data_IF_172480215742
#
_entry.id   IF_172480215742
#
_cell.length_a   1.000
_cell.length_b   1.000
_cell.length_c   1.000
_cell.angle_alpha   90.00
_cell.angle_beta   90.00
_cell.angle_gamma   90.00
#
_symmetry.space_group_name_H-M   'P 1'
#
loop_
_entity.id
_entity.type
_entity.pdbx_description
1 polymer ?
#
# COMPACT_ATOMS: atom_id res chain seq x y z
N UNK A 1 -14.35 -10.17 -79.91
CA UNK A 1 -14.24 -8.68 -79.35
C UNK A 1 -13.99 -8.75 -78.13
N UNK A 2 -12.59 -8.61 -77.91
CA UNK A 2 -11.99 -9.15 -76.45
C UNK A 2 -12.45 -8.03 -75.77
N UNK A 3 -12.62 -7.97 -74.43
CA UNK A 3 -12.34 -6.81 -73.57
C UNK A 3 -11.86 -7.01 -72.34
N UNK A 4 -10.23 -7.09 -72.47
CA UNK A 4 -9.19 -6.71 -71.90
C UNK A 4 -9.52 -6.95 -70.55
N UNK A 5 -9.58 -7.81 -69.59
CA UNK A 5 -10.07 -7.07 -68.04
C UNK A 5 -8.49 -6.67 -67.40
N UNK A 6 -8.41 -4.94 -67.22
CA UNK A 6 -7.28 -4.36 -66.57
C UNK A 6 -6.50 -5.46 -65.05
N UNK A 7 -5.57 -5.36 -64.36
CA UNK A 7 -5.54 -5.94 -63.17
C UNK A 7 -5.34 -5.35 -62.44
N UNK A 8 -6.28 -5.18 -61.26
CA UNK A 8 -6.10 -4.27 -60.34
C UNK A 8 -4.78 -4.27 -59.35
N UNK A 9 -4.05 -3.48 -59.87
CA UNK A 9 -2.30 -3.24 -59.12
C UNK A 9 -3.33 -3.20 -57.42
N UNK A 10 -3.11 -4.57 -56.17
CA UNK A 10 -3.36 -3.91 -55.17
C UNK A 10 -2.21 -3.08 -54.33
N UNK A 11 -2.50 -2.06 -53.91
CA UNK A 11 -1.64 -1.40 -53.25
C UNK A 11 -1.07 -1.99 -51.86
N UNK A 12 0.86 -2.53 -51.56
CA UNK A 12 1.09 -2.85 -50.67
C UNK A 12 0.65 -2.28 -49.19
N UNK A 13 -0.44 -2.81 -48.68
CA UNK A 13 -1.12 -2.62 -47.44
C UNK A 13 0.29 -2.54 -46.14
N UNK A 14 0.72 -1.13 -46.24
CA UNK A 14 1.77 -0.70 -45.36
C UNK A 14 2.12 -1.57 -43.87
N UNK A 15 2.66 -2.35 -43.42
CA UNK A 15 2.84 -3.47 -42.09
C UNK A 15 2.37 -2.05 -41.14
N UNK A 16 1.20 -1.67 -40.12
CA UNK A 16 0.85 -1.24 -38.88
C UNK A 16 2.25 -1.04 -37.81
N UNK A 17 3.10 0.26 -37.79
CA UNK A 17 3.74 0.11 -37.33
C UNK A 17 3.56 -0.39 -36.06
N UNK A 18 4.55 -1.15 -34.98
CA UNK A 18 4.37 -1.40 -33.90
C UNK A 18 4.30 -0.63 -32.52
N UNK A 19 3.31 -0.47 -32.57
CA UNK A 19 3.53 0.43 -31.17
C UNK A 19 3.62 0.11 -30.09
N UNK A 20 4.32 0.49 -28.84
CA UNK A 20 4.72 0.09 -28.11
C UNK A 20 3.59 -0.63 -27.10
N UNK A 21 1.89 -0.37 -26.99
CA UNK A 21 0.89 -1.06 -26.82
C UNK A 21 0.24 -1.61 -27.85
N UNK A 22 -0.26 -2.72 -27.96
CA UNK A 22 -1.35 -3.73 -28.64
C UNK A 22 -2.78 -3.06 -28.57
N UNK A 23 -3.02 -2.83 -29.94
CA UNK A 23 -4.86 -2.54 -30.12
C UNK A 23 -5.95 -2.66 -29.06
N UNK A 24 -5.43 -4.16 -28.47
CA UNK A 24 -6.24 -4.10 -27.35
C UNK A 24 -5.73 -3.53 -25.82
N UNK A 25 -4.87 -3.41 -25.97
CA UNK A 25 -4.40 -2.50 -24.56
C UNK A 25 -4.55 -1.02 -24.86
N UNK A 26 -4.32 -0.20 -26.17
CA UNK A 26 -4.84 1.10 -26.28
C UNK A 26 -6.78 1.27 -25.75
N UNK A 27 -7.53 0.30 -26.17
CA UNK A 27 -8.78 0.11 -26.31
C UNK A 27 -9.07 0.02 -24.89
N UNK A 28 -8.43 -0.78 -23.86
CA UNK A 28 -8.63 -1.08 -22.54
C UNK A 28 -7.80 0.21 -21.14
N UNK A 29 -7.45 0.84 -21.86
CA UNK A 29 -6.85 2.44 -21.44
C UNK A 29 -8.10 3.37 -21.81
N UNK A 30 -8.79 3.14 -22.86
CA UNK A 30 -9.67 4.26 -22.89
C UNK A 30 -10.88 4.06 -22.45
N UNK A 31 -11.39 2.85 -22.56
CA UNK A 31 -12.34 2.17 -20.81
C UNK A 31 -12.08 2.72 -19.92
N UNK A 32 -10.72 2.42 -19.28
CA UNK A 32 -10.34 2.66 -18.10
C UNK A 32 -10.74 4.40 -18.09
N UNK A 33 -9.97 4.89 -18.63
CA UNK A 33 -10.27 6.34 -18.63
C UNK A 33 -11.56 7.11 -18.74
N UNK A 34 -12.04 6.46 -19.68
CA UNK A 34 -13.94 7.06 -19.84
C UNK A 34 -14.78 6.83 -18.19
N UNK A 35 -14.07 5.60 -17.51
CA UNK A 35 -14.85 5.36 -16.29
C UNK A 35 -14.12 6.87 -14.88
N UNK A 36 -14.70 8.17 -15.12
CA UNK A 36 -13.78 9.14 -14.58
C UNK A 36 -13.42 9.21 -13.22
N UNK A 37 -14.22 8.41 -12.62
CA UNK A 37 -14.47 8.11 -10.82
C UNK A 37 -13.11 6.85 -10.61
N UNK A 38 -12.98 5.63 -11.00
CA UNK A 38 -12.11 5.26 -11.27
C UNK A 38 -10.71 5.80 -11.69
N UNK A 39 -10.62 6.43 -12.57
CA UNK A 39 -9.36 7.14 -13.33
C UNK A 39 -8.51 8.33 -12.51
N UNK A 40 -9.53 9.29 -11.72
CA UNK A 40 -9.25 10.03 -10.59
C UNK A 40 -8.65 9.51 -9.25
N UNK A 41 -9.36 8.29 -8.98
CA UNK A 41 -8.95 7.82 -7.97
C UNK A 41 -7.90 6.97 -7.99
N UNK A 42 -7.55 6.34 -9.06
CA UNK A 42 -6.18 5.76 -9.79
C UNK A 42 -4.89 6.58 -9.27
N UNK A 43 -5.33 8.05 -9.58
CA UNK A 43 -4.02 9.19 -9.66
C UNK A 43 -3.98 9.79 -7.80
N UNK A 44 -5.34 9.98 -7.20
CA UNK A 44 -5.21 10.13 -5.89
C UNK A 44 -4.73 9.42 -5.30
N UNK A 45 -4.77 7.65 -5.23
CA UNK A 45 -3.98 6.49 -4.78
C UNK A 45 -2.57 6.71 -4.94
N UNK A 46 -2.17 6.99 -6.52
CA UNK A 46 -0.57 7.45 -6.41
C UNK A 46 -0.24 7.78 -5.84
N UNK A 47 -0.61 9.58 -6.17
CA UNK A 47 -0.10 10.62 -5.64
C UNK A 47 -0.44 10.28 -3.66
N UNK A 48 -0.93 9.61 -3.28
CA UNK A 48 -0.78 9.60 -1.46
C UNK A 48 0.13 8.83 -1.09
N UNK A 49 0.05 7.54 -2.32
CA UNK A 49 1.11 6.56 -1.90
C UNK A 49 2.33 7.20 -2.49
N UNK A 50 2.70 7.57 -3.17
CA UNK A 50 3.97 8.13 -3.66
C UNK A 50 4.44 9.21 -2.65
N UNK A 51 3.39 9.62 -1.83
CA UNK A 51 3.81 10.69 -0.83
C UNK A 51 4.23 9.89 0.06
N UNK A 52 3.88 9.03 0.60
CA UNK A 52 3.90 8.19 1.53
C UNK A 52 5.11 7.26 1.42
N UNK A 53 5.92 6.82 0.73
CA UNK A 53 7.28 6.46 0.13
C UNK A 53 8.21 7.44 0.51
N UNK A 54 7.99 8.80 0.15
CA UNK A 54 8.82 9.97 1.02
C UNK A 54 8.42 10.50 2.46
N UNK A 55 8.25 9.61 2.97
CA UNK A 55 7.77 9.94 4.62
C UNK A 55 8.63 10.75 5.14
N UNK A 56 9.72 10.13 5.62
CA UNK A 56 11.02 10.68 6.07
C UNK A 56 11.45 11.98 5.62
N UNK A 57 11.16 12.86 4.57
CA UNK A 57 11.02 13.56 4.04
C UNK A 57 9.43 15.11 4.46
N UNK A 58 8.52 14.32 4.79
CA UNK A 58 7.40 14.78 5.04
C UNK A 58 7.23 15.20 6.41
N UNK A 59 7.63 14.08 7.37
CA UNK A 59 7.65 13.89 8.69
C UNK A 59 9.02 13.11 9.31
N UNK A 60 9.66 13.69 9.61
CA UNK A 60 10.73 13.42 10.48
C UNK A 60 11.05 14.02 11.73
N UNK A 61 11.74 13.99 12.62
CA UNK A 61 12.53 14.41 13.77
C UNK A 61 13.89 14.91 13.36
N UNK A 62 14.08 14.47 12.20
CA UNK A 62 16.01 14.90 11.56
C UNK A 62 15.83 16.40 10.54
N UNK A 63 16.02 17.12 10.09
CA UNK A 63 16.60 17.84 9.08
C UNK A 63 16.27 17.52 7.91
N UNK A 64 16.09 17.61 7.06
CA UNK A 64 16.29 16.98 5.31
C UNK A 64 17.85 17.48 5.03
N UNK A 65 18.30 18.96 5.03
CA UNK A 65 19.58 19.59 4.75
C UNK A 65 19.71 20.10 5.77
N UNK A 66 20.96 19.81 6.71
CA UNK A 66 21.34 21.40 7.51
C UNK A 66 23.11 21.42 7.04
N UNK A 67 23.28 22.80 7.24
CA UNK A 67 24.37 22.92 7.26
C UNK A 67 25.51 23.44 8.18
N UNK A 68 26.68 23.30 8.33
CA UNK A 68 27.06 23.11 9.51
C UNK A 68 28.68 23.45 9.61
N UNK A 69 29.45 24.76 10.02
CA UNK A 69 30.36 24.98 9.62
C UNK A 69 31.43 24.92 8.13
N UNK A 70 29.93 25.06 7.54
CA UNK A 70 30.59 25.01 6.01
C UNK A 70 30.47 23.91 5.01
N UNK A 71 30.47 22.81 6.20
CA UNK A 71 29.88 21.65 4.98
C UNK A 71 28.23 21.24 5.27
N UNK A 72 27.72 20.48 3.95
CA UNK A 72 26.53 20.26 4.20
C UNK A 72 26.04 18.85 4.25
N UNK A 73 25.49 18.11 5.54
CA UNK A 73 24.91 17.33 6.04
C UNK A 73 23.18 17.05 5.57
N UNK A 74 23.19 16.01 4.92
CA UNK A 74 21.87 15.38 4.97
C UNK A 74 21.13 14.09 6.42
N UNK A 75 20.59 14.65 7.10
CA UNK A 75 20.03 14.01 8.82
C UNK A 75 19.20 12.90 8.13
N UNK A 76 18.50 13.30 7.36
CA UNK A 76 17.48 12.17 7.15
C UNK A 76 18.35 10.94 6.48
N UNK A 77 18.70 10.93 4.95
CA UNK A 77 19.66 9.79 4.81
C UNK A 77 20.98 9.05 5.72
N UNK A 78 21.58 10.02 6.52
CA UNK A 78 22.85 9.57 6.84
C UNK A 78 22.87 9.81 8.56
N UNK A 79 23.10 8.95 9.42
CA UNK A 79 23.11 8.98 10.77
C UNK A 79 24.54 9.95 10.94
N UNK A 80 24.52 11.13 11.93
CA UNK A 80 25.75 11.55 12.38
C UNK A 80 25.85 11.17 13.90
N UNK A 81 26.77 11.20 14.83
CA UNK A 81 27.25 11.36 15.93
C UNK A 81 27.07 12.99 16.20
N UNK A 82 26.46 12.50 17.77
CA UNK A 82 26.04 13.69 18.13
C UNK A 82 27.98 14.62 19.11
N UNK A 83 28.63 13.90 18.43
CA UNK A 83 30.11 14.26 19.07
C UNK A 83 30.66 15.62 17.88
N UNK A 84 30.07 15.41 16.66
CA UNK A 84 30.05 16.34 14.89
C UNK A 84 29.65 17.70 15.92
N UNK A 85 28.29 17.65 16.60
CA UNK A 85 27.97 19.22 17.27
C UNK A 85 28.51 19.91 18.88
N UNK A 86 29.40 19.03 19.00
CA UNK A 86 29.75 19.40 20.74
C UNK A 86 28.89 18.21 21.44
N UNK A 87 28.11 17.04 21.34
CA UNK A 87 27.63 16.77 22.09
C UNK A 87 28.41 15.34 22.59
N UNK A 88 27.28 14.25 23.59
CA UNK A 88 28.42 12.98 23.89
C UNK A 88 27.83 11.99 23.29
N UNK A 89 26.30 11.59 22.72
CA UNK A 89 25.47 10.35 22.43
C UNK A 89 25.84 10.19 20.85
N UNK A 90 25.70 9.15 20.76
CA UNK A 90 25.58 8.25 20.23
C UNK A 90 24.75 8.39 18.18
N UNK A 91 23.54 8.78 18.99
CA UNK A 91 22.94 9.34 17.52
C UNK A 91 22.16 11.50 17.92
N UNK A 92 22.42 11.91 17.08
CA UNK A 92 22.04 13.70 17.42
C UNK A 92 20.58 13.52 17.37
N UNK A 93 20.36 14.32 18.76
CA UNK A 93 19.07 14.62 18.90
C UNK A 93 19.01 16.09 17.98
N UNK A 94 18.31 16.39 16.67
CA UNK A 94 18.53 17.45 16.31
C UNK A 94 17.37 18.53 16.86
N UNK A 95 16.38 17.88 17.72
CA UNK A 95 15.28 18.75 18.37
C UNK A 95 15.84 19.22 19.97
N UNK A 96 16.99 18.65 20.58
CA UNK A 96 17.51 19.36 21.32
C UNK A 96 18.09 20.88 21.10
N UNK A 97 17.66 22.04 22.45
CA UNK A 97 18.18 23.16 22.58
C UNK A 97 19.23 23.61 22.59
N UNK A 98 20.04 22.76 22.84
CA UNK A 98 21.90 22.77 23.03
C UNK A 98 22.35 22.68 21.29
N UNK A 99 21.66 21.60 20.75
CA UNK A 99 22.58 20.59 19.53
C UNK A 99 21.72 22.05 18.44
N UNK A 100 20.63 22.58 18.57
CA UNK A 100 19.81 23.16 17.69
C UNK A 100 20.48 24.46 17.71
N UNK A 101 20.70 25.40 18.78
CA UNK A 101 21.38 26.20 19.09
C UNK A 101 23.25 26.38 18.45
N UNK A 102 23.53 24.90 18.66
CA UNK A 102 24.92 25.17 17.94
C UNK A 102 24.83 25.06 16.39
N UNK A 103 24.10 24.55 16.08
CA UNK A 103 24.24 24.05 14.55
C UNK A 103 23.69 25.73 14.06
N UNK A 104 22.53 26.49 14.40
CA UNK A 104 22.35 27.41 14.07
C UNK A 104 23.24 28.72 13.83
N UNK A 105 23.86 28.69 15.31
CA UNK A 105 24.81 29.67 15.09
C UNK A 105 26.13 29.25 14.04
N UNK A 106 26.45 28.18 13.74
CA UNK A 106 27.24 28.16 12.77
C UNK A 106 26.93 27.81 11.34
N UNK A 107 25.21 27.82 10.77
CA UNK A 107 24.99 27.26 9.61
C UNK A 107 23.54 27.28 9.64
N UNK A 108 22.60 26.43 9.39
CA UNK A 108 21.54 26.14 9.04
C UNK A 108 20.85 25.33 8.96
N UNK A 109 19.40 25.06 9.53
CA UNK A 109 18.77 23.51 9.26
C UNK A 109 17.48 24.08 8.16
N UNK A 110 17.11 23.01 7.50
CA UNK A 110 15.84 22.59 6.71
C UNK A 110 14.96 21.66 7.06
N UNK A 111 13.68 22.06 8.33
CA UNK A 111 13.02 20.95 8.48
C UNK A 111 11.85 20.38 7.65
N UNK A 112 11.53 19.06 7.43
CA UNK A 112 10.46 18.78 7.12
C UNK A 112 9.39 19.30 8.03
N UNK A 113 7.87 19.39 6.86
CA UNK A 113 6.82 19.61 7.42
C UNK A 113 6.08 19.76 8.46
N UNK A 114 6.58 18.46 9.11
CA UNK A 114 6.33 18.04 10.23
C UNK A 114 7.48 17.41 10.85
N UNK A 115 8.26 17.78 11.70
CA UNK A 115 9.31 18.01 12.72
C UNK A 115 8.76 16.63 13.73
N UNK A 116 8.39 15.78 13.62
CA UNK A 116 8.18 14.40 14.22
C UNK A 116 7.99 13.32 13.40
N UNK A 117 9.02 12.18 14.00
CA UNK A 117 8.79 10.77 13.05
C UNK A 117 7.32 10.16 13.57
N UNK A 118 7.13 8.80 13.30
CA UNK A 118 6.02 8.49 13.57
C UNK A 118 7.25 7.38 15.16
N UNK A 119 7.44 7.51 15.38
CA UNK A 119 8.28 7.25 16.93
C UNK A 119 9.01 8.52 17.84
N UNK A 120 8.50 9.63 17.32
CA UNK A 120 9.24 10.73 18.38
C UNK A 120 8.29 11.08 18.95
N UNK A 121 8.31 11.03 20.41
CA UNK A 121 7.60 11.43 21.42
C UNK A 121 7.55 13.06 21.69
N UNK A 122 6.72 13.78 21.71
CA UNK A 122 6.43 15.25 21.88
C UNK A 122 6.64 15.39 23.52
N UNK A 123 7.62 15.89 24.38
CA UNK A 123 7.87 16.14 25.41
C UNK A 123 7.35 17.23 26.01
N UNK A 124 6.90 18.45 25.25
CA UNK A 124 6.25 19.75 24.87
C UNK A 124 4.87 19.72 24.51
N UNK A 125 4.36 19.10 25.43
CA UNK A 125 2.75 18.79 25.28
C UNK A 125 2.14 19.76 26.46
N UNK A 126 1.11 20.32 25.92
CA UNK A 126 0.52 21.35 27.22
C UNK A 126 -0.20 20.71 28.24
N UNK A 127 -0.73 19.30 27.59
CA UNK A 127 -1.66 18.42 28.64
C UNK A 127 -0.94 17.07 28.64
N UNK A 128 -1.75 16.59 29.46
CA UNK A 128 -1.18 14.69 29.16
C UNK A 128 -1.65 14.70 28.04
N UNK A 129 -0.88 13.18 27.42
CA UNK A 129 -0.95 12.46 26.29
C UNK A 129 -2.98 11.37 26.45
N UNK A 130 -3.80 12.02 25.51
CA UNK A 130 -3.19 12.24 24.38
C UNK A 130 -3.80 13.52 24.15
N UNK A 131 -3.55 14.28 23.22
CA UNK A 131 -3.03 15.84 23.57
C UNK A 131 -4.20 16.21 22.12
N UNK A 132 -4.89 17.48 22.36
CA UNK A 132 -5.98 17.61 21.14
C UNK A 132 -4.95 18.03 20.17
N UNK A 133 -5.83 17.81 18.69
CA UNK A 133 -5.13 19.29 17.67
C UNK A 133 -4.75 20.55 18.04
N UNK A 134 -3.67 21.27 17.36
CA UNK A 134 -3.04 22.39 17.91
C UNK A 134 -4.62 23.65 17.16
N UNK A 135 -4.76 23.25 16.54
CA UNK A 135 -6.20 24.39 16.38
C UNK A 135 -7.56 24.35 16.89
N UNK A 136 -7.69 23.41 17.67
CA UNK A 136 -8.53 23.06 18.88
C UNK A 136 -8.18 24.19 20.11
N UNK A 137 -7.24 24.29 20.34
CA UNK A 137 -6.50 24.63 21.16
C UNK A 137 -6.17 26.39 20.96
N UNK A 138 -6.41 27.34 22.02
CA UNK A 138 -5.61 28.67 22.19
C UNK A 138 -4.70 29.17 21.98
N UNK A 139 -3.95 29.92 21.74
CA UNK A 139 -2.24 30.37 21.48
C UNK A 139 -1.81 30.10 23.00
N UNK A 140 -1.95 30.53 24.11
CA UNK A 140 -1.92 30.67 25.28
C UNK A 140 -1.63 28.85 25.69
N UNK A 141 -2.67 28.03 25.19
CA UNK A 141 -2.72 26.39 25.63
C UNK A 141 -1.15 25.77 24.70
N UNK A 142 -1.54 25.98 23.42
CA UNK A 142 -0.50 25.43 22.38
C UNK A 142 1.02 25.56 23.25
N UNK A 143 1.33 26.92 23.43
CA UNK A 143 2.59 27.11 23.68
C UNK A 143 3.08 26.86 25.11
N UNK A 144 2.11 26.63 26.11
CA UNK A 144 2.56 26.26 27.28
C UNK A 144 3.38 25.10 27.81
N UNK A 145 3.12 24.03 27.25
CA UNK A 145 4.03 23.33 27.27
C UNK A 145 6.20 23.54 26.91
N UNK A 146 6.01 24.82 26.45
CA UNK A 146 7.42 25.49 25.89
C UNK A 146 8.36 26.35 26.83
N UNK A 147 9.85 25.98 26.68
CA UNK A 147 10.11 26.95 27.82
C UNK A 147 10.06 28.76 28.12
N UNK A 148 9.57 28.87 26.73
CA UNK A 148 9.35 30.05 26.29
C UNK A 148 8.15 30.43 26.02
N UNK A 149 7.52 30.16 26.60
CA UNK A 149 6.10 29.91 26.05
C UNK A 149 5.55 31.01 24.89
N UNK A 150 4.75 31.79 24.67
CA UNK A 150 4.77 32.31 23.75
C UNK A 150 5.68 32.58 22.53
N UNK A 151 7.12 33.24 22.68
CA UNK A 151 8.36 33.68 22.83
C UNK A 151 9.43 32.51 22.22
N UNK A 152 8.82 30.78 22.33
CA UNK A 152 9.75 30.28 22.21
C UNK A 152 9.54 29.79 20.28
N UNK A 153 10.93 30.07 19.52
CA UNK A 153 10.94 29.80 18.30
C UNK A 153 10.27 28.11 18.18
N UNK A 154 10.22 27.31 18.72
CA UNK A 154 10.10 25.73 18.46
C UNK A 154 8.24 26.12 18.44
N UNK A 155 7.62 26.83 19.42
CA UNK A 155 6.07 27.37 19.41
C UNK A 155 5.87 27.76 17.63
N UNK A 156 6.28 26.67 17.06
CA UNK A 156 5.60 27.34 15.50
C UNK A 156 4.88 26.47 15.05
N UNK A 157 4.33 26.05 13.85
CA UNK A 157 3.35 25.21 13.45
C UNK A 157 3.98 24.11 12.83
N UNK A 158 5.33 24.10 12.45
CA UNK A 158 6.12 22.57 12.00
C UNK A 158 5.99 22.12 13.65
N UNK A 159 6.58 22.55 14.54
CA UNK A 159 6.61 21.99 15.82
C UNK A 159 5.06 21.65 16.14
N UNK A 160 4.12 21.90 16.00
CA UNK A 160 2.35 21.85 16.16
C UNK A 160 2.25 20.49 15.63
N UNK A 161 1.45 19.69 16.72
CA UNK A 161 1.01 18.58 16.05
C UNK A 161 -0.22 18.47 15.55
N UNK A 162 -0.67 18.53 14.21
CA UNK A 162 -1.33 18.97 13.45
C UNK A 162 -2.75 18.05 13.68
N UNK A 163 -2.47 17.20 13.56
CA UNK A 163 -3.88 16.33 14.33
C UNK A 163 -4.10 15.67 15.18
N UNK A 164 -3.04 16.39 16.31
CA UNK A 164 -3.33 15.77 17.70
C UNK A 164 -1.99 14.88 18.11
N UNK A 165 -1.81 14.19 19.12
CA UNK A 165 -1.09 13.50 20.41
C UNK A 165 -1.91 12.04 19.69
N UNK A 166 -1.20 10.89 20.02
CA UNK A 166 -1.65 9.37 20.44
C UNK A 166 -1.96 9.23 22.28
N UNK A 167 -1.71 8.10 22.56
CA UNK A 167 -1.72 8.00 23.73
C UNK A 167 -0.34 7.91 24.59
N UNK A 168 1.13 7.60 23.77
CA UNK A 168 2.21 7.98 23.87
C UNK A 168 2.82 9.46 23.64
N UNK A 169 2.07 10.27 23.29
CA UNK A 169 2.98 11.35 22.70
C UNK A 169 3.18 11.66 21.47
N UNK A 170 2.90 10.53 20.29
CA UNK A 170 3.36 10.59 19.43
C UNK A 170 2.54 11.67 17.98
N UNK A 171 3.22 12.08 17.07
CA UNK A 171 1.93 12.65 16.08
C UNK A 171 1.74 11.90 15.60
N UNK A 172 0.09 11.82 15.21
CA UNK A 172 -1.20 11.44 14.50
C UNK A 172 -0.84 11.45 13.12
N UNK A 173 -0.13 12.91 12.78
CA UNK A 173 -0.39 12.91 11.28
C UNK A 173 1.05 12.19 10.42
N UNK A 174 2.37 12.12 11.36
CA UNK A 174 3.15 11.23 10.91
C UNK A 174 2.74 9.95 11.05
N UNK A 175 2.31 9.29 12.39
CA UNK A 175 1.75 7.75 12.11
C UNK A 175 0.67 7.63 11.18
N UNK A 176 -0.47 8.49 10.73
CA UNK A 176 -1.06 8.12 9.66
C UNK A 176 -0.40 8.19 8.05
N UNK A 177 0.66 8.88 7.79
CA UNK A 177 1.87 9.39 6.55
C UNK A 177 2.70 7.46 6.23
N UNK A 178 3.08 7.23 7.64
CA UNK A 178 3.97 6.00 7.98
C UNK A 178 3.08 4.90 8.16
N UNK A 179 1.74 4.84 8.17
CA UNK A 179 1.00 3.81 8.57
C UNK A 179 0.17 3.44 7.39
N UNK A 180 -0.11 4.41 6.43
CA UNK A 180 -0.39 4.23 5.25
C UNK A 180 -0.01 3.59 4.29
N UNK A 181 1.83 4.53 4.09
CA UNK A 181 2.69 3.78 3.23
C UNK A 181 2.94 1.90 4.13
N UNK A 182 2.82 1.74 5.31
CA UNK A 182 3.36 0.27 5.70
C UNK A 182 1.83 -0.87 5.27
N UNK A 183 0.71 -0.22 5.31
CA UNK A 183 -0.81 -0.70 4.93
C UNK A 183 -0.55 -0.97 3.64
N UNK A 184 -0.15 -0.18 2.47
CA UNK A 184 -0.01 -0.67 1.35
C UNK A 184 1.11 -1.28 0.91
N UNK A 185 1.88 -1.02 1.46
CA UNK A 185 3.19 -2.27 0.95
C UNK A 185 3.11 -3.60 1.28
N UNK A 186 2.67 -4.20 2.60
CA UNK A 186 2.21 -5.11 3.15
C UNK A 186 1.04 -5.94 2.09
N UNK A 187 0.03 -4.85 1.85
CA UNK A 187 -1.11 -5.11 1.32
C UNK A 187 -0.91 -6.01 -0.08
N UNK A 188 0.24 -4.90 -0.91
CA UNK A 188 1.04 -5.40 -1.91
C UNK A 188 1.79 -6.86 -1.75
N UNK A 189 2.74 -6.88 -1.31
CA UNK A 189 3.22 -7.82 -0.81
C UNK A 189 2.68 -9.40 -0.58
N UNK A 190 1.57 -9.01 -0.17
CA UNK A 190 0.51 -10.67 0.17
C UNK A 190 -0.38 -10.31 -0.85
N UNK A 191 -0.82 -9.99 -1.39
CA UNK A 191 -1.37 -9.71 -2.63
C UNK A 191 -0.59 -10.32 -3.82
N UNK A 192 0.46 -9.90 -4.56
CA UNK A 192 1.43 -10.49 -4.95
C UNK A 192 1.69 -12.07 -4.67
N UNK A 193 2.04 -12.29 -3.55
CA UNK A 193 2.81 -13.10 -3.14
C UNK A 193 1.44 -14.52 -3.10
N UNK A 194 0.40 -13.93 -2.81
CA UNK A 194 -0.74 -15.03 -2.86
C UNK A 194 -1.14 -15.21 -4.29
N UNK A 195 -0.98 -14.35 -5.04
CA UNK A 195 -1.52 -14.40 -6.41
C UNK A 195 -0.54 -15.24 -7.25
N UNK A 196 0.99 -15.16 -6.68
CA UNK A 196 1.56 -16.20 -7.31
C UNK A 196 1.52 -17.52 -7.38
N UNK A 197 0.99 -17.96 -5.56
CA UNK A 197 0.74 -19.27 -5.40
C UNK A 197 -0.71 -19.70 -6.26
N UNK A 198 -1.75 -18.76 -5.72
CA UNK A 198 -3.23 -19.01 -6.37
C UNK A 198 -3.52 -19.16 -7.25
N UNK A 199 -2.67 -18.33 -8.15
CA UNK A 199 -2.68 -18.76 -9.73
C UNK A 199 -2.42 -19.74 -9.94
N UNK A 200 -0.89 -20.04 -9.58
CA UNK A 200 -0.35 -21.52 -9.79
C UNK A 200 -1.03 -22.94 -9.93
N UNK A 201 -1.58 -22.93 -8.45
CA UNK A 201 -2.40 -23.07 -7.91
C UNK A 201 -4.02 -24.21 -8.76
N UNK A 202 -4.96 -22.58 -9.13
CA UNK A 202 -5.86 -22.56 -10.11
C UNK A 202 -5.29 -23.00 -10.90
N UNK A 203 -4.56 -22.88 -12.00
CA UNK A 203 -4.03 -22.58 -12.91
C UNK A 203 -4.06 -24.24 -13.32
N UNK A 204 -3.27 -25.02 -12.33
CA UNK A 204 -2.91 -26.42 -12.37
C UNK A 204 -4.22 -27.32 -12.35
N UNK A 205 -4.69 -27.05 -11.08
CA UNK A 205 -6.04 -27.63 -10.94
C UNK A 205 -7.06 -27.79 -12.50
N UNK A 206 -7.43 -26.39 -12.54
CA UNK A 206 -8.31 -26.03 -13.99
C UNK A 206 -7.78 -26.82 -15.04
N UNK A 207 -6.44 -26.82 -15.70
CA UNK A 207 -6.06 -27.29 -16.75
C UNK A 207 -6.33 -29.00 -16.51
N UNK A 208 -5.61 -29.45 -15.70
CA UNK A 208 -5.94 -30.98 -15.54
C UNK A 208 -7.31 -31.26 -15.16
N UNK A 209 -7.64 -30.80 -14.36
CA UNK A 209 -9.13 -31.36 -14.11
C UNK A 209 -9.06 -32.62 -13.24
N UNK A 210 -10.66 -33.03 -13.57
CA UNK A 210 -10.78 -34.91 -13.07
C UNK A 210 -10.19 -34.89 -11.37
N UNK A 211 -9.34 -36.08 -11.47
CA UNK A 211 -8.42 -36.24 -9.74
C UNK A 211 -8.28 -35.12 -9.42
N UNK A 212 -6.92 -34.39 -10.03
CA UNK A 212 -5.87 -33.38 -9.61
C UNK A 212 -7.52 -32.45 -9.28
N UNK A 213 -8.35 -31.81 -10.18
CA UNK A 213 -8.93 -30.63 -9.18
C UNK A 213 -9.84 -31.39 -8.37
N UNK A 214 -10.23 -32.65 -7.95
CA UNK A 214 -11.39 -33.09 -6.71
C UNK A 214 -10.53 -32.94 -5.21
N UNK A 215 -9.27 -33.27 -5.45
CA UNK A 215 -8.31 -33.33 -4.77
C UNK A 215 -7.76 -31.98 -4.26
N UNK A 216 -7.51 -31.14 -5.04
CA UNK A 216 -7.06 -30.07 -4.26
C UNK A 216 -8.08 -29.16 -3.95
N UNK A 217 -9.42 -29.12 -5.00
CA UNK A 217 -10.92 -28.96 -4.08
C UNK A 217 -10.90 -28.80 -2.45
N UNK A 218 -11.19 -30.08 -2.33
CA UNK A 218 -11.39 -31.05 -0.85
C UNK A 218 -10.23 -30.13 0.03
N UNK A 219 -9.11 -30.45 -0.36
CA UNK A 219 -7.90 -30.15 0.18
C UNK A 219 -8.26 -28.60 0.73
N UNK A 220 -8.52 -27.52 -0.19
CA UNK A 220 -8.92 -26.10 -0.25
C UNK A 220 -10.01 -25.65 0.40
N UNK A 221 -10.71 -26.55 0.40
CA UNK A 221 -12.42 -26.46 1.25
C UNK A 221 -12.25 -26.90 2.79
N UNK A 222 -11.23 -28.02 2.42
CA UNK A 222 -11.22 -28.58 4.38
C UNK A 222 -10.23 -26.87 4.78
N UNK A 223 -9.46 -26.36 4.11
CA UNK A 223 -8.42 -25.66 4.71
C UNK A 223 -9.27 -23.96 4.96
N UNK A 224 -10.09 -23.83 3.93
CA UNK A 224 -11.14 -22.89 4.14
C UNK A 224 -12.40 -23.04 5.43
N UNK A 225 -12.46 -24.43 5.77
CA UNK A 225 -13.38 -24.49 7.01
C UNK A 225 -12.89 -24.15 8.20
N UNK A 226 -11.65 -23.32 8.12
CA UNK A 226 -10.60 -23.52 9.39
C UNK A 226 -10.86 -22.11 10.16
N UNK A 227 -11.32 -21.57 11.02
CA UNK A 227 -11.66 -20.39 11.13
C UNK A 227 -10.45 -19.52 11.50
N UNK A 228 -10.07 -18.89 10.29
CA UNK A 228 -9.15 -18.22 9.85
C UNK A 228 -8.34 -17.43 11.00
N UNK A 229 -9.24 -16.43 11.35
CA UNK A 229 -8.63 -15.45 12.42
C UNK A 229 -8.36 -15.99 13.26
N UNK A 230 -9.12 -16.88 14.11
CA UNK A 230 -8.54 -17.65 15.52
C UNK A 230 -7.14 -18.02 14.86
N UNK A 231 -6.62 -19.12 14.04
CA UNK A 231 -5.56 -19.54 13.67
C UNK A 231 -4.18 -18.62 13.73
N UNK A 232 -4.73 -17.28 12.98
CA UNK A 232 -3.90 -16.02 12.84
C UNK A 232 -3.75 -15.99 14.32
N UNK A 233 -4.43 -15.49 15.13
CA UNK A 233 -4.22 -15.35 16.51
C UNK A 233 -3.25 -15.82 17.19
N UNK A 234 -3.74 -17.55 17.31
CA UNK A 234 -2.76 -18.05 17.95
C UNK A 234 -1.17 -18.07 17.92
N UNK A 235 -1.06 -17.94 16.28
CA UNK A 235 0.31 -18.21 16.06
C UNK A 235 0.52 -16.76 15.91
N UNK A 236 0.26 -15.78 15.78
CA UNK A 236 0.54 -14.77 15.87
C UNK A 236 1.38 -14.40 17.35
N UNK A 237 0.48 -14.96 18.70
CA UNK A 237 0.81 -14.84 20.05
C UNK A 237 1.87 -15.87 20.62
N UNK A 238 2.64 -16.83 19.24
CA UNK A 238 3.73 -17.63 19.58
C UNK A 238 4.64 -17.13 18.94
N UNK A 239 4.99 -16.49 17.53
CA UNK A 239 5.89 -15.88 16.99
C UNK A 239 6.01 -14.75 17.30
N UNK A 240 7.47 -14.25 17.18
CA UNK A 240 7.53 -12.72 17.36
C UNK A 240 6.96 -11.85 16.72
N UNK A 241 6.65 -10.83 16.91
CA UNK A 241 6.00 -9.84 16.16
C UNK A 241 6.71 -9.26 15.24
N UNK A 242 6.65 -9.30 13.58
CA UNK A 242 7.20 -8.27 13.04
C UNK A 242 6.71 -8.10 11.42
N UNK A 243 6.87 -7.89 10.44
CA UNK A 243 6.48 -7.52 8.92
C UNK A 243 6.46 -8.88 8.03
N UNK A 244 7.31 -9.45 8.22
CA UNK A 244 7.71 -10.79 7.36
C UNK A 244 7.19 -12.21 8.11
N UNK A 245 6.84 -12.03 9.61
CA UNK A 245 6.45 -13.55 10.17
C UNK A 245 4.79 -12.87 9.88
N UNK A 246 4.13 -11.99 10.06
CA UNK A 246 2.43 -11.97 9.95
C UNK A 246 2.47 -11.99 8.48
N UNK A 247 3.34 -11.72 7.44
CA UNK A 247 3.29 -11.67 5.90
C UNK A 247 2.91 -12.73 5.13
N UNK A 248 4.32 -14.14 6.43
CA UNK A 248 3.86 -15.76 6.13
C UNK A 248 2.74 -15.83 6.35
N UNK A 249 2.05 -15.51 8.02
CA UNK A 249 1.15 -16.14 8.45
C UNK A 249 -0.45 -16.11 7.84
N UNK A 250 -0.35 -14.91 6.88
CA UNK A 250 -1.44 -14.75 6.28
C UNK A 250 -1.14 -15.09 4.96
N UNK A 251 -0.62 -14.80 4.42
CA UNK A 251 -0.04 -16.10 2.86
C UNK A 251 -0.62 -17.14 3.18
N UNK A 252 -0.52 -18.15 4.17
CA UNK A 252 -1.01 -19.39 4.45
C UNK A 252 -2.41 -19.33 4.24
N UNK A 253 -3.38 -18.50 3.83
CA UNK A 253 -4.65 -18.59 3.46
C UNK A 253 -4.70 -17.69 2.78
N UNK A 254 -4.42 -16.73 1.95
CA UNK A 254 -4.80 -15.73 1.21
C UNK A 254 -4.78 -16.02 0.00
N UNK A 255 -3.75 -16.60 -0.23
CA UNK A 255 -3.46 -17.49 -1.44
C UNK A 255 -5.06 -17.72 -2.50
N UNK A 256 -5.68 -18.49 -1.25
CA UNK A 256 -6.95 -19.74 -1.76
C UNK A 256 -7.89 -18.41 -2.38
N UNK A 257 -8.01 -17.00 -2.23
CA UNK A 257 -8.58 -16.33 -3.18
C UNK A 257 -8.77 -16.16 -4.66
N UNK A 258 -7.45 -16.25 -4.78
CA UNK A 258 -7.17 -16.18 -6.45
C UNK A 258 -7.13 -17.60 -7.15
N UNK A 259 -7.32 -18.66 -6.03
CA UNK A 259 -7.42 -19.58 -6.80
C UNK A 259 -9.01 -20.50 -7.66
N UNK A 260 -10.14 -19.85 -7.08
CA UNK A 260 -11.35 -20.44 -7.57
C UNK A 260 -11.03 -19.41 -9.10
N UNK A 261 -11.10 -17.93 -8.96
CA UNK A 261 -11.00 -17.40 -10.04
C UNK A 261 -10.38 -17.91 -11.13
N UNK A 262 -8.81 -18.15 -10.70
CA UNK A 262 -7.72 -18.96 -12.00
C UNK A 262 -8.55 -20.16 -12.34
N UNK A 263 -9.12 -20.86 -11.75
CA UNK A 263 -9.39 -22.67 -11.52
C UNK A 263 -10.64 -22.60 -12.76
N UNK A 264 -11.63 -21.44 -12.20
CA UNK A 264 -13.22 -21.18 -13.62
C UNK A 264 -12.80 -20.73 -15.04
N UNK A 265 -11.66 -20.08 -14.67
CA UNK A 265 -11.04 -19.40 -16.11
C UNK A 265 -10.40 -21.13 -17.36
N UNK A 266 -9.55 -21.64 -16.52
CA UNK A 266 -8.65 -22.23 -16.98
C UNK A 266 -9.44 -23.75 -17.61
N UNK A 267 -10.76 -24.33 -16.34
CA UNK A 267 -11.90 -25.61 -16.68
C UNK A 267 -12.42 -24.46 -17.93
N UNK A 268 -12.39 -23.47 -18.45
CA UNK A 268 -13.76 -23.20 -19.30
C UNK A 268 -12.48 -22.96 -20.63
N UNK A 269 -11.26 -22.31 -20.22
CA UNK A 269 -10.29 -22.34 -21.79
C UNK A 269 -9.98 -23.44 -22.46
N UNK A 270 -9.30 -24.61 -21.39
CA UNK A 270 -9.28 -26.11 -21.56
C UNK A 270 -10.27 -26.40 -22.86
N UNK A 271 -10.88 -26.00 -23.01
CA UNK A 271 -11.73 -26.52 -24.07
C UNK A 271 -11.85 -25.90 -25.53
N UNK A 272 -11.46 -25.03 -25.33
CA UNK A 272 -11.19 -23.76 -26.48
C UNK A 272 -10.52 -24.48 -27.89
N UNK A 273 -10.96 -24.55 -29.23
CA UNK A 273 -10.16 -24.56 -30.31
C UNK A 273 -8.75 -24.56 -29.92
N UNK A 274 -8.38 -23.14 -29.68
CA UNK A 274 -6.61 -23.51 -29.84
C UNK A 274 -5.87 -23.86 -28.98
N UNK A 275 -6.78 -24.06 -27.83
CA UNK A 275 -5.91 -25.40 -26.75
C UNK A 275 -6.05 -26.64 -27.60
N UNK A 276 -7.04 -27.29 -27.81
CA UNK A 276 -7.18 -28.33 -28.62
C UNK A 276 -6.48 -28.76 -29.36
N UNK A 277 -6.23 -27.34 -30.22
CA UNK A 277 -4.96 -27.54 -31.70
C UNK A 277 -3.82 -27.66 -31.47
N UNK A 278 -3.40 -27.24 -30.06
CA UNK A 278 -1.74 -26.71 -29.76
C UNK A 278 -1.77 -28.53 -28.91
N UNK A 279 -2.48 -29.38 -28.76
CA UNK A 279 -2.81 -30.43 -27.86
C UNK A 279 -2.23 -31.64 -28.99
N UNK A 280 -3.31 -31.62 -30.20
CA UNK A 280 -3.11 -32.07 -31.31
C UNK A 280 -1.70 -32.24 -31.96
N UNK A 281 -0.83 -30.87 -31.97
CA UNK A 281 0.41 -30.81 -32.49
C UNK A 281 1.50 -31.32 -31.27
N UNK A 282 1.07 -32.06 -30.25
CA UNK A 282 2.09 -32.55 -29.80
C UNK A 282 2.82 -31.15 -28.51
N UNK A 283 2.30 -29.99 -28.57
CA UNK A 283 2.70 -28.75 -27.57
C UNK A 283 2.72 -29.74 -25.82
N UNK A 284 4.09 -29.07 -25.41
CA UNK A 284 3.99 -29.79 -23.79
C UNK A 284 2.96 -28.74 -22.78
N UNK A 285 2.07 -29.40 -22.41
CA UNK A 285 1.36 -28.94 -21.17
C UNK A 285 1.65 -27.79 -20.62
N UNK A 286 2.64 -27.85 -20.06
CA UNK A 286 3.40 -26.10 -19.44
C UNK A 286 3.76 -25.06 -20.29
N UNK A 287 4.04 -25.30 -21.77
CA UNK A 287 4.16 -24.51 -22.86
C UNK A 287 2.22 -23.90 -23.34
N UNK A 288 1.37 -25.21 -22.78
CA UNK A 288 -0.12 -24.53 -23.13
C UNK A 288 -0.33 -23.84 -22.07
N UNK A 289 -0.19 -24.47 -20.90
CA UNK A 289 -1.00 -23.87 -19.38
C UNK A 289 -0.04 -22.36 -19.53
N UNK A 290 0.90 -22.29 -19.32
CA UNK A 290 1.47 -21.15 -18.57
C UNK A 290 1.49 -19.63 -20.39
N UNK A 291 1.86 -19.75 -21.24
CA UNK A 291 2.40 -19.69 -22.95
C UNK A 291 0.65 -19.32 -23.34
N UNK A 292 -0.09 -19.74 -23.43
CA UNK A 292 -1.48 -19.79 -24.59
C UNK A 292 -2.25 -19.81 -23.51
N UNK A 293 -2.29 -20.37 -22.23
CA UNK A 293 -3.64 -20.24 -21.07
C UNK A 293 -3.94 -19.00 -20.25
N UNK A 294 -2.65 -19.07 -19.71
CA UNK A 294 -2.44 -18.21 -18.25
C UNK A 294 -2.84 -16.66 -19.18
N UNK A 295 -1.91 -16.42 -20.08
CA UNK A 295 -2.28 -14.82 -20.65
C UNK A 295 -4.01 -14.34 -20.51
N UNK A 296 -5.07 -14.89 -21.26
CA UNK A 296 -6.29 -14.98 -21.03
C UNK A 296 -6.92 -15.05 -19.81
N UNK A 297 -6.51 -16.17 -19.00
CA UNK A 297 -6.85 -16.02 -17.75
C UNK A 297 -6.25 -14.77 -16.43
N UNK A 298 -5.58 -14.45 -16.69
CA UNK A 298 -5.02 -13.13 -16.06
C UNK A 298 -5.79 -12.09 -16.09
N UNK A 299 -6.68 -11.72 -17.37
CA UNK A 299 -7.56 -10.83 -17.71
C UNK A 299 -8.63 -10.46 -16.05
N UNK A 300 -9.20 -12.02 -16.16
CA UNK A 300 -9.94 -12.08 -14.66
C UNK A 300 -9.43 -12.08 -13.82
N UNK A 301 -7.72 -12.64 -13.26
CA UNK A 301 -7.20 -12.11 -11.92
C UNK A 301 -6.88 -11.10 -11.65
N UNK A 302 -6.65 -9.88 -13.13
CA UNK A 302 -6.16 -8.55 -12.89
C UNK A 302 -7.59 -7.81 -12.41
N UNK A 303 -8.77 -7.84 -13.03
CA UNK A 303 -10.30 -7.61 -12.19
C UNK A 303 -10.22 -7.40 -10.69
N UNK A 304 -9.90 -8.79 -10.03
CA UNK A 304 -10.01 -9.03 -8.84
C UNK A 304 -9.07 -8.45 -8.04
N UNK A 305 -7.64 -8.29 -8.30
CA UNK A 305 -6.47 -7.67 -7.64
C UNK A 305 -6.73 -6.10 -6.86
N UNK A 306 -7.04 -5.15 -7.33
CA UNK A 306 -7.69 -4.57 -6.10
C UNK A 306 -8.50 -4.43 -4.95
N UNK A 307 -9.31 -5.56 -5.34
CA UNK A 307 -10.84 -6.16 -4.11
C UNK A 307 -9.75 -6.95 -3.24
N UNK A 308 -9.19 -7.97 -3.96
CA UNK A 308 -7.97 -8.78 -2.65
C UNK A 308 -6.78 -7.92 -1.86
N UNK A 309 -6.66 -7.17 -2.78
CA UNK A 309 -5.54 -5.72 -1.97
C UNK A 309 -6.37 -5.34 -1.10
N UNK A 310 -7.90 -4.59 -0.88
CA UNK A 310 -8.65 -3.99 -0.03
C UNK A 310 -8.63 -5.65 1.05
N UNK A 311 -8.82 -6.30 0.77
CA UNK A 311 -9.05 -7.16 1.69
C UNK A 311 -7.77 -7.77 2.52
N UNK A 312 -7.04 -7.79 1.85
CA UNK A 312 -5.29 -7.47 2.79
C UNK A 312 -5.30 -6.77 3.52
N UNK A 313 -5.50 -5.56 3.52
CA UNK A 313 -4.85 -3.94 4.11
C UNK A 313 -5.93 -4.20 5.52
N UNK A 314 -7.38 -4.77 5.24
CA UNK A 314 -8.36 -4.96 6.30
C UNK A 314 -7.94 -5.76 6.89
N UNK A 315 -7.52 -7.13 7.12
CA UNK A 315 -7.15 -8.22 7.70
C UNK A 315 -6.01 -7.62 8.45
N UNK A 316 -5.17 -7.11 8.29
CA UNK A 316 -3.90 -6.58 8.74
C UNK A 316 -4.14 -5.38 9.64
N UNK A 317 -5.25 -4.36 9.40
CA UNK A 317 -5.78 -3.58 10.28
C UNK A 317 -6.51 -4.37 11.59
N UNK A 318 -7.60 -5.33 10.84
CA UNK A 318 -8.11 -5.64 11.82
C UNK A 318 -7.19 -6.35 13.18
N UNK A 319 -6.16 -7.26 12.14
CA UNK A 319 -5.13 -7.76 13.34
C UNK A 319 -4.07 -6.86 14.30
N UNK A 320 -3.89 -5.99 13.57
CA UNK A 320 -3.35 -4.65 14.63
C UNK A 320 -4.52 -4.07 14.96
N UNK A 321 -5.28 -3.90 15.13
CA UNK A 321 -6.46 -3.38 16.20
C UNK A 321 -6.72 -4.26 17.44
N UNK A 322 -6.76 -5.74 17.23
CA UNK A 322 -6.34 -6.87 18.08
C UNK A 322 -5.27 -6.87 18.80
N UNK A 323 -4.20 -6.31 18.79
CA UNK A 323 -2.98 -5.98 19.21
C UNK A 323 -2.23 -7.15 18.68
N UNK A 324 -2.21 -7.86 17.72
CA UNK A 324 -1.73 -9.29 17.05
C UNK A 324 -1.01 -8.86 15.59
N UNK A 325 -1.27 -7.40 15.02
CA UNK A 325 -0.42 -7.24 13.90
C UNK A 325 1.41 -7.15 14.46
N UNK A 326 1.56 -5.57 13.82
CA UNK A 326 2.93 -5.43 13.68
C UNK A 326 3.24 -5.11 14.80
N UNK A 327 4.89 -5.21 15.56
CA UNK A 327 5.16 -4.66 16.36
C UNK A 327 4.99 -3.51 17.60
N UNK A 328 4.52 -3.17 18.66
CA UNK A 328 4.36 -2.08 19.67
C UNK A 328 5.30 -1.21 18.86
N UNK A 329 4.52 0.29 18.63
CA UNK A 329 5.68 1.28 18.17
C UNK A 329 5.63 1.18 17.07
N UNK A 330 4.84 0.33 15.84
CA UNK A 330 5.38 0.55 14.60
C UNK A 330 3.80 1.89 14.09
N UNK A 331 4.12 2.16 13.19
CA UNK A 331 3.25 3.18 12.77
C UNK A 331 1.95 1.90 11.84
N UNK A 332 0.61 2.30 12.55
CA UNK A 332 -0.83 1.11 12.06
C UNK A 332 -2.01 1.86 12.44
N UNK A 333 -2.31 2.05 11.36
CA UNK A 333 -3.92 2.26 11.85
C UNK A 333 -4.59 1.38 12.45
N UNK A 334 -4.50 0.28 12.22
CA UNK A 334 -5.28 -0.48 13.47
C UNK A 334 -4.98 -0.80 15.00
N UNK A 335 -3.76 0.13 15.50
CA UNK A 335 -3.29 0.12 16.70
C UNK A 335 -4.05 1.49 16.71
N UNK A 336 -3.88 2.92 16.48
CA UNK A 336 -5.02 4.50 16.03
C UNK A 336 -6.02 3.47 16.57
N UNK A 337 -6.70 2.85 15.78
CA UNK A 337 -7.99 2.95 16.04
C UNK A 337 -8.19 2.45 17.50
N UNK A 338 -7.86 0.96 17.80
CA UNK A 338 -7.41 0.76 19.07
C UNK A 338 -7.41 1.65 20.16
N UNK A 339 -6.10 2.65 20.09
CA UNK A 339 -6.44 3.78 21.10
C UNK A 339 -7.35 4.76 21.13
N UNK A 340 -7.88 5.08 19.82
CA UNK A 340 -9.32 5.55 19.40
C UNK A 340 -10.35 5.18 20.46
N UNK A 341 -10.45 3.96 20.44
CA UNK A 341 -11.40 3.04 21.46
C UNK A 341 -11.10 3.32 22.97
N UNK A 342 -10.00 2.98 23.18
CA UNK A 342 -9.79 2.99 24.62
C UNK A 342 -9.92 4.59 25.43
N UNK A 343 -9.91 5.87 24.33
CA UNK A 343 -9.75 7.18 24.60
C UNK A 343 -10.78 7.52 24.02
N UNK A 344 -11.69 7.84 24.15
CA UNK A 344 -12.64 8.22 24.03
C UNK A 344 -13.03 9.51 23.76
N UNK A 345 -12.45 10.42 24.91
CA UNK A 345 -12.04 11.70 25.09
C UNK A 345 -11.02 12.41 24.23
N UNK A 346 -10.85 11.49 23.10
CA UNK A 346 -9.70 11.85 22.21
C UNK A 346 -10.01 11.09 20.87
N UNK A 347 -11.23 11.69 20.33
CA UNK A 347 -11.84 11.37 19.04
C UNK A 347 -11.20 11.78 17.85
N UNK A 348 -10.07 12.49 17.44
CA UNK A 348 -9.33 12.55 16.63
C UNK A 348 -8.79 11.28 16.11
N UNK A 349 -8.06 10.23 17.18
CA UNK A 349 -7.61 9.14 16.58
C UNK A 349 -8.04 8.20 16.07
N UNK A 350 -9.83 7.59 16.64
CA UNK A 350 -10.28 7.23 15.85
C UNK A 350 -10.79 7.31 14.83
N UNK A 351 -11.17 8.51 14.75
CA UNK A 351 -11.74 9.22 13.24
C UNK A 351 -10.56 9.71 12.28
N UNK A 352 -9.36 9.76 12.47
CA UNK A 352 -8.29 9.89 11.50
C UNK A 352 -7.81 8.40 10.97
N UNK A 353 -7.71 8.00 11.93
CA UNK A 353 -7.48 6.17 11.18
C UNK A 353 -8.75 6.08 10.48
N UNK A 354 -9.68 6.29 11.22
CA UNK A 354 -11.21 5.68 10.34
C UNK A 354 -11.18 6.01 9.11
N UNK A 355 -11.06 7.61 8.79
CA UNK A 355 -11.14 8.53 7.43
C UNK A 355 -10.11 8.09 6.62
N UNK A 356 -8.80 7.79 6.91
CA UNK A 356 -7.62 7.37 6.10
C UNK A 356 -7.79 6.01 5.84
N UNK A 357 -8.63 5.00 6.58
CA UNK A 357 -9.00 3.33 5.76
C UNK A 357 -10.19 3.75 4.94
N UNK A 358 -10.95 4.39 5.32
CA UNK A 358 -12.14 4.41 4.30
C UNK A 358 -11.79 5.10 3.25
N UNK A 359 -10.75 6.27 3.23
CA UNK A 359 -10.25 6.63 1.61
C UNK A 359 -9.69 5.67 1.40
N UNK A 360 -8.60 5.62 1.78
CA UNK A 360 -7.84 4.06 0.78
C UNK A 360 -8.38 3.34 0.04
N UNK A 361 -9.77 2.54 1.40
CA UNK A 361 -10.09 1.72 0.71
C UNK A 361 -11.43 1.78 -0.08
N UNK A 362 -11.71 2.92 -0.20
CA UNK A 362 -13.07 3.63 -1.50
C UNK A 362 -11.96 3.89 -2.61
N UNK A 363 -10.85 4.42 -2.42
CA UNK A 363 -10.42 4.50 -3.87
C UNK A 363 -9.61 3.04 -4.22
N UNK A 364 -9.14 2.29 -3.52
CA UNK A 364 -8.98 0.82 -4.25
C UNK A 364 -10.14 0.00 -4.87
N UNK A 365 -11.31 0.08 -4.40
CA UNK A 365 -12.71 -0.47 -4.93
C UNK A 365 -13.17 0.46 -6.15
N UNK A 366 -12.85 2.15 -6.31
CA UNK A 366 -13.03 2.66 -7.55
C UNK A 366 -12.12 2.01 -8.58
N UNK A 367 -10.88 2.15 -8.57
CA UNK A 367 -10.12 1.67 -9.10
C UNK A 367 -10.32 0.07 -9.64
N UNK A 368 -10.77 -0.96 -8.56
CA UNK A 368 -11.15 -1.72 -9.04
C UNK A 368 -12.36 -1.97 -9.62
N UNK A 369 -13.91 -1.44 -10.04
CA UNK A 369 -14.66 -1.37 -10.41
C UNK A 369 -14.33 -0.76 -12.33
N UNK A 370 -13.17 0.20 -12.13
CA UNK A 370 -12.84 0.98 -13.44
C UNK A 370 -11.90 -0.04 -14.16
N UNK A 371 -11.43 -1.08 -13.74
CA UNK A 371 -10.38 -2.16 -14.24
C UNK A 371 -11.21 -3.16 -14.51
N UNK A 372 -12.09 -3.42 -13.76
CA UNK A 372 -13.61 -4.62 -14.45
C UNK A 372 -14.25 -3.71 -15.53
N UNK A 373 -14.28 -2.59 -15.79
CA UNK A 373 -15.02 -2.19 -16.71
C UNK A 373 -14.29 -2.07 -17.89
N UNK A 374 -12.72 -1.89 -17.25
CA UNK A 374 -12.37 -1.77 -19.17
C UNK A 374 -12.01 -3.02 -19.48
N UNK A 375 -12.38 -4.31 -18.99
CA UNK A 375 -11.68 -5.71 -19.23
C UNK A 375 -12.96 -6.02 -19.22
N UNK A 376 -14.16 -5.42 -19.57
CA UNK A 376 -16.03 -5.95 -19.85
C UNK A 376 -15.84 -6.11 -21.37
N UNK A 377 -15.59 -6.71 -22.18
CA UNK A 377 -15.99 -7.02 -23.56
C UNK A 377 -17.36 -6.48 -24.16
N UNK A 378 -18.39 -6.68 -22.88
CA UNK A 378 -19.88 -5.84 -23.36
C UNK A 378 -19.98 -4.33 -23.43
N UNK A 379 -19.03 -3.63 -23.01
CA UNK A 379 -19.26 -2.11 -22.83
C UNK A 379 -18.45 -1.90 -24.23
N UNK A 380 -18.26 -2.66 -24.89
CA UNK A 380 -17.40 -1.94 -26.46
C UNK A 380 -18.36 -1.73 -27.63
N UNK A 381 -19.77 -1.85 -27.00
CA UNK A 381 -21.03 -1.76 -28.41
C UNK A 381 -21.89 -0.76 -28.09
N UNK A 382 -21.36 0.22 -26.94
CA UNK A 382 -22.40 1.35 -26.54
C UNK A 382 -21.22 2.59 -27.31
#
# INVERSE_FOLDING_TARGET
>A
MDAAANPVTATPVKPPRKGLLSPTNIRRWKNFRANGRGYWSLWLFLLLFGLSLFAEFLANDRPVIASYKGEILFPVLIDYPEEKFGGFLAETDYRSSVIADEINANGWMIWPPIRYSYRSVNSNIPHSAPTAPFWLMTKEERCAGYPQGMNDPACTLGNLNWLGTDDQARDVLARVIYGFRISVLFGLALTICSAIIGVTAGAVQGYFGGWTDLLLQRLIEIWSSMPVLYILLIIAAILPPGFFVLLGIMLLFSWVGFVGIVRAEFLRARNFEYVRAARALGVNNRTIMWRHMLPNAMVATLTFLPFILSGSITTLTSLDFLGFGMPPGSPSLGEMIAQGKSNLQAPWLGLTAFFTMSIMLSLLIFIGEAVRDAFDPRKTFQ
#
